data_IF_399804617754
#
_entry.id   IF_399804617754
#
_cell.length_a   1.000
_cell.length_b   1.000
_cell.length_c   1.000
_cell.angle_alpha   90.00
_cell.angle_beta   90.00
_cell.angle_gamma   90.00
#
_symmetry.space_group_name_H-M   'P 1'
#
loop_
_entity.id
_entity.type
_entity.pdbx_description
1 polymer ?
#
# COMPACT_ATOMS: atom_id res chain seq x y z
N UNK A 1 44.79 18.48 -20.40
CA UNK A 1 44.90 17.43 -21.27
C UNK A 1 43.65 16.17 -21.46
N UNK A 2 43.25 16.13 -22.46
CA UNK A 2 41.91 15.74 -22.42
C UNK A 2 42.72 13.85 -23.34
N UNK A 3 42.35 13.15 -22.18
CA UNK A 3 42.27 11.79 -22.85
C UNK A 3 41.00 11.35 -22.98
N UNK A 4 40.28 10.86 -23.98
CA UNK A 4 39.09 10.05 -24.40
C UNK A 4 39.88 8.80 -24.77
N UNK A 5 38.11 8.06 -24.02
CA UNK A 5 37.71 6.94 -24.66
C UNK A 5 38.92 5.47 -24.73
N UNK A 6 38.41 4.20 -24.37
CA UNK A 6 37.99 3.23 -25.10
C UNK A 6 36.77 2.57 -24.38
N UNK A 7 35.69 2.51 -25.17
CA UNK A 7 34.29 1.72 -25.03
C UNK A 7 34.63 0.04 -25.55
N UNK A 8 34.66 -0.20 -25.07
CA UNK A 8 34.56 -2.03 -25.32
C UNK A 8 32.83 -2.63 -25.24
N UNK A 9 32.38 -2.20 -26.39
CA UNK A 9 31.08 -3.35 -26.47
C UNK A 9 31.28 -4.80 -26.88
N UNK A 10 30.54 -5.64 -25.59
CA UNK A 10 30.59 -6.48 -26.09
C UNK A 10 28.77 -6.99 -26.25
N UNK A 11 28.77 -7.87 -27.16
CA UNK A 11 27.91 -8.12 -27.89
C UNK A 11 26.62 -9.36 -27.04
N UNK A 12 25.77 -9.40 -27.31
CA UNK A 12 24.61 -10.20 -27.04
C UNK A 12 24.88 -11.66 -27.14
N UNK A 13 24.21 -12.50 -26.59
CA UNK A 13 24.53 -13.75 -26.93
C UNK A 13 23.06 -14.16 -25.61
N UNK A 14 21.95 -14.51 -27.08
CA UNK A 14 20.92 -15.28 -26.42
C UNK A 14 20.89 -16.66 -26.62
N UNK A 15 20.45 -16.98 -25.01
CA UNK A 15 20.23 -18.52 -25.00
C UNK A 15 18.75 -18.88 -24.05
N UNK A 16 18.39 -19.45 -25.41
CA UNK A 16 16.18 -19.45 -25.34
C UNK A 16 16.55 -20.87 -24.72
N UNK A 17 15.54 -21.22 -23.93
CA UNK A 17 15.62 -22.87 -23.64
C UNK A 17 14.20 -23.07 -23.83
N UNK A 18 13.85 -23.97 -24.42
CA UNK A 18 12.05 -23.91 -24.72
C UNK A 18 11.55 -25.13 -24.02
N UNK A 19 10.53 -24.60 -22.88
CA UNK A 19 9.89 -25.38 -21.91
C UNK A 19 8.93 -26.05 -23.43
N UNK A 20 8.92 -27.40 -23.55
CA UNK A 20 7.56 -28.08 -23.97
C UNK A 20 6.53 -27.82 -23.42
N UNK A 21 5.31 -27.76 -23.16
CA UNK A 21 4.54 -28.04 -22.03
C UNK A 21 3.05 -28.40 -23.62
N UNK A 22 2.93 -29.78 -23.27
CA UNK A 22 2.05 -30.42 -24.16
C UNK A 22 0.56 -30.00 -23.68
N UNK A 23 -0.14 -28.97 -24.51
CA UNK A 23 -1.93 -28.74 -24.18
C UNK A 23 -2.39 -30.12 -25.30
N UNK A 24 -2.73 -31.15 -23.99
CA UNK A 24 -3.98 -31.88 -24.69
C UNK A 24 -5.22 -31.33 -25.06
N UNK A 25 -5.57 -31.44 -26.48
CA UNK A 25 -6.96 -30.72 -26.73
C UNK A 25 -8.17 -31.42 -26.38
N UNK A 26 -9.12 -30.93 -26.49
CA UNK A 26 -10.71 -30.84 -26.70
C UNK A 26 -11.03 -29.70 -27.62
N UNK A 27 -11.11 -29.71 -29.10
CA UNK A 27 -11.87 -28.67 -29.60
C UNK A 27 -13.27 -29.58 -29.89
N UNK A 28 -14.00 -28.66 -30.54
CA UNK A 28 -15.50 -29.09 -31.29
C UNK A 28 -15.30 -30.10 -32.70
N UNK A 29 -15.76 -31.15 -32.79
CA UNK A 29 -16.24 -31.64 -34.11
C UNK A 29 -17.06 -31.99 -34.40
N UNK A 30 -17.98 -31.90 -35.10
CA UNK A 30 -18.96 -31.93 -35.79
C UNK A 30 -19.87 -32.90 -37.06
N UNK A 31 -20.31 -33.97 -36.56
CA UNK A 31 -20.82 -34.73 -37.63
C UNK A 31 -21.17 -36.68 -37.22
N UNK A 32 -22.06 -36.91 -37.25
CA UNK A 32 -22.47 -37.83 -37.43
C UNK A 32 -24.04 -38.54 -37.15
N UNK A 33 -24.68 -38.80 -38.08
CA UNK A 33 -26.24 -39.05 -37.96
C UNK A 33 -26.11 -40.66 -38.49
N UNK A 34 -27.33 -41.47 -37.98
CA UNK A 34 -28.68 -41.57 -38.13
C UNK A 34 -29.01 -43.03 -37.27
N UNK A 35 -29.93 -42.52 -36.26
CA UNK A 35 -31.23 -43.77 -36.80
C UNK A 35 -31.95 -43.94 -35.09
N UNK A 36 -33.51 -43.64 -35.85
CA UNK A 36 -34.24 -44.44 -35.05
C UNK A 36 -35.31 -43.36 -34.11
N UNK A 37 -36.93 -43.75 -34.34
CA UNK A 37 -38.52 -43.43 -34.50
C UNK A 37 -38.64 -43.34 -33.23
N UNK A 38 -40.00 -42.61 -33.18
CA UNK A 38 -40.94 -42.63 -32.09
C UNK A 38 -41.80 -41.44 -32.20
N UNK A 39 -42.87 -41.73 -33.06
CA UNK A 39 -44.12 -40.45 -32.97
C UNK A 39 -45.13 -40.41 -31.26
N UNK A 40 -45.05 -38.79 -31.43
CA UNK A 40 -46.41 -38.34 -31.26
C UNK A 40 -46.57 -36.89 -30.35
N UNK A 41 -47.21 -36.05 -30.82
CA UNK A 41 -48.50 -35.47 -30.12
C UNK A 41 -48.47 -34.64 -28.78
N UNK A 42 -48.86 -32.83 -29.45
CA UNK A 42 -49.57 -32.10 -28.90
C UNK A 42 -49.31 -31.48 -27.75
N UNK A 43 -49.26 -30.44 -27.16
CA UNK A 43 -49.55 -29.55 -25.89
C UNK A 43 -48.99 -28.38 -26.40
N UNK A 44 -49.48 -26.91 -26.53
CA UNK A 44 -49.59 -26.00 -25.33
C UNK A 44 -48.38 -25.00 -25.78
N UNK A 45 -48.74 -23.58 -26.42
CA UNK A 45 -48.14 -22.73 -26.36
C UNK A 45 -48.33 -22.27 -24.26
N UNK A 46 -46.90 -21.71 -23.83
CA UNK A 46 -47.22 -20.71 -23.06
C UNK A 46 -46.00 -19.34 -23.18
N UNK A 47 -46.94 -18.58 -23.23
CA UNK A 47 -46.33 -17.29 -23.38
C UNK A 47 -45.16 -17.08 -22.26
N UNK A 48 -44.13 -17.11 -22.16
CA UNK A 48 -42.70 -17.04 -20.72
C UNK A 48 -43.11 -15.33 -20.85
N UNK A 49 -44.26 -14.98 -19.88
CA UNK A 49 -43.97 -13.80 -18.89
C UNK A 49 -42.72 -13.20 -18.89
N UNK A 50 -43.06 -12.01 -19.15
CA UNK A 50 -41.33 -11.11 -18.56
C UNK A 50 -40.70 -11.86 -16.81
N UNK A 51 -39.52 -12.44 -17.50
CA UNK A 51 -38.79 -12.48 -16.21
C UNK A 51 -38.92 -11.48 -15.01
N UNK A 52 -39.18 -11.18 -14.08
CA UNK A 52 -38.57 -10.65 -12.78
C UNK A 52 -37.03 -10.01 -13.15
N UNK A 53 -36.74 -8.55 -13.29
CA UNK A 53 -35.81 -8.18 -13.07
C UNK A 53 -35.02 -8.26 -11.58
N UNK A 54 -34.30 -9.36 -11.49
CA UNK A 54 -33.89 -9.83 -10.95
C UNK A 54 -32.75 -8.54 -10.18
N UNK A 55 -32.90 -7.38 -9.15
CA UNK A 55 -32.71 -5.92 -8.90
C UNK A 55 -30.99 -6.61 -8.54
N UNK A 56 -30.18 -5.77 -9.59
CA UNK A 56 -28.96 -5.79 -9.61
C UNK A 56 -28.01 -5.74 -8.06
N UNK A 57 -27.26 -6.63 -7.26
CA UNK A 57 -26.75 -6.19 -5.84
C UNK A 57 -26.38 -4.51 -6.31
N UNK A 58 -27.03 -3.73 -5.32
CA UNK A 58 -26.52 -2.39 -5.21
C UNK A 58 -25.07 -2.15 -4.79
N UNK A 59 -23.84 -2.11 -5.36
CA UNK A 59 -22.80 -1.65 -5.10
C UNK A 59 -22.83 -0.92 -3.62
N UNK A 60 -22.38 -1.15 -3.10
CA UNK A 60 -21.79 -0.53 -1.50
C UNK A 60 -21.46 0.61 -1.85
N UNK A 61 -21.29 1.81 -1.46
CA UNK A 61 -20.82 3.14 -1.69
C UNK A 61 -19.23 2.97 -0.83
N UNK A 62 -18.09 3.12 -1.36
CA UNK A 62 -16.98 3.89 -0.40
C UNK A 62 -17.37 4.86 0.53
N UNK A 63 -16.49 4.04 1.75
CA UNK A 63 -17.01 5.38 3.21
C UNK A 63 -15.73 6.70 2.55
N UNK A 64 -14.82 6.27 2.28
CA UNK A 64 -14.08 7.67 1.82
C UNK A 64 -13.95 7.85 0.68
N UNK A 65 -13.99 9.14 -0.44
CA UNK A 65 -14.01 9.38 -1.53
C UNK A 65 -12.58 10.17 -2.28
N UNK A 66 -11.90 10.59 -0.57
CA UNK A 66 -11.01 11.23 -0.92
C UNK A 66 -9.68 10.50 -0.40
N UNK A 67 -8.40 10.81 -0.97
CA UNK A 67 -7.02 10.87 -0.39
C UNK A 67 -6.71 11.83 0.30
N UNK A 68 -5.92 11.98 1.84
CA UNK A 68 -5.60 13.67 2.19
C UNK A 68 -4.03 13.57 1.58
N UNK A 69 -3.21 14.91 1.55
CA UNK A 69 -1.87 15.10 1.26
C UNK A 69 -1.21 14.25 2.24
N UNK A 70 -0.31 13.38 1.81
CA UNK A 70 0.06 12.54 2.81
C UNK A 70 1.43 13.55 3.15
N UNK A 71 1.84 14.22 2.37
CA UNK A 71 2.80 15.26 2.93
C UNK A 71 2.33 16.04 4.32
N UNK A 72 1.59 16.49 4.43
CA UNK A 72 0.67 16.95 5.04
C UNK A 72 -0.03 16.35 6.48
N UNK A 73 -0.11 15.50 6.05
CA UNK A 73 -0.95 14.32 7.37
C UNK A 73 -0.52 14.14 8.35
N UNK A 74 0.61 14.14 8.63
CA UNK A 74 1.32 14.34 9.81
C UNK A 74 2.26 15.41 10.47
N UNK A 75 2.20 16.22 11.87
CA UNK A 75 1.66 17.41 12.20
C UNK A 75 3.65 17.57 12.03
N UNK A 76 3.94 19.15 11.64
CA UNK A 76 5.23 19.43 11.60
C UNK A 76 5.98 18.98 12.88
N UNK A 77 5.58 19.77 13.85
CA UNK A 77 6.50 18.93 15.13
C UNK A 77 6.97 17.84 15.29
N UNK A 78 5.81 16.39 15.05
CA UNK A 78 5.77 15.48 15.09
C UNK A 78 6.90 14.89 13.48
N UNK A 79 6.83 15.78 12.57
CA UNK A 79 8.28 15.39 11.74
C UNK A 79 9.34 15.38 12.43
N UNK A 80 9.58 16.84 12.73
CA UNK A 80 10.83 17.66 13.77
C UNK A 80 11.31 16.41 14.24
N UNK A 81 10.80 16.05 15.39
CA UNK A 81 10.89 14.35 16.34
C UNK A 81 10.91 13.62 15.93
N UNK A 82 10.87 13.07 15.03
CA UNK A 82 10.85 11.94 14.60
C UNK A 82 12.06 11.96 13.34
N UNK A 83 11.70 12.78 12.15
CA UNK A 83 13.68 13.00 11.40
C UNK A 83 14.18 14.59 11.40
N UNK A 84 14.84 14.13 12.70
CA UNK A 84 15.86 15.47 12.85
C UNK A 84 16.65 15.57 11.48
N UNK A 85 17.02 16.79 11.32
CA UNK A 85 17.80 17.31 9.88
C UNK A 85 17.06 16.56 9.06
N UNK A 86 15.84 17.17 8.89
CA UNK A 86 15.24 16.01 7.64
C UNK A 86 15.31 17.43 6.47
N UNK A 87 16.13 16.50 5.42
CA UNK A 87 16.36 17.20 3.94
C UNK A 87 15.62 18.41 3.35
N UNK A 88 14.02 17.46 3.67
CA UNK A 88 12.78 18.44 3.32
C UNK A 88 11.87 18.37 4.12
N UNK A 89 11.82 19.73 5.42
CA UNK A 89 10.52 19.52 6.18
C UNK A 89 9.57 19.14 5.72
N UNK A 90 9.13 19.68 4.45
CA UNK A 90 7.99 19.57 3.83
C UNK A 90 7.42 17.85 3.02
N UNK A 91 8.70 17.49 3.70
CA UNK A 91 8.97 15.38 2.76
C UNK A 91 9.00 15.74 1.29
N UNK A 92 9.50 15.07 1.00
CA UNK A 92 9.01 14.32 -1.05
C UNK A 92 7.80 13.37 -1.38
N UNK A 93 6.59 13.78 -1.73
CA UNK A 93 5.36 12.97 -2.34
C UNK A 93 6.06 11.87 -3.53
N UNK A 94 5.63 11.01 -3.27
CA UNK A 94 6.18 10.16 -4.61
C UNK A 94 5.17 10.17 -5.68
N UNK A 95 5.82 10.51 -6.95
CA UNK A 95 4.79 10.62 -8.21
C UNK A 95 4.06 9.21 -8.28
N UNK A 96 2.77 9.44 -8.70
CA UNK A 96 2.08 8.67 -8.81
C UNK A 96 0.99 8.79 -10.50
N UNK A 97 0.92 7.98 -10.93
CA UNK A 97 -0.28 8.46 -12.21
C UNK A 97 -2.08 8.13 -11.70
N UNK A 98 -2.62 7.33 -10.30
CA UNK A 98 -3.32 7.23 -9.70
C UNK A 98 -3.50 7.89 -8.59
N UNK A 99 -3.56 9.18 -8.12
CA UNK A 99 -3.37 10.15 -6.99
C UNK A 99 -4.53 9.91 -6.08
N UNK A 100 -5.45 9.68 -6.70
CA UNK A 100 -6.72 9.10 -6.46
C UNK A 100 -6.71 7.69 -5.59
N UNK A 101 -6.35 6.84 -6.24
CA UNK A 101 -6.00 5.15 -5.03
C UNK A 101 -4.70 5.66 -4.14
N UNK A 102 -3.40 5.83 -4.71
CA UNK A 102 -2.46 5.66 -3.95
C UNK A 102 -2.26 7.31 -3.74
N UNK A 103 -1.55 7.32 -2.93
CA UNK A 103 -0.71 8.45 -2.44
C UNK A 103 0.65 7.96 -1.30
N UNK A 104 2.08 8.87 -1.14
CA UNK A 104 2.62 8.70 -0.47
C UNK A 104 3.62 9.69 -0.38
N UNK A 105 3.96 9.74 0.67
CA UNK A 105 4.93 10.85 0.86
C UNK A 105 6.99 10.23 1.76
N UNK A 106 7.41 10.71 1.73
CA UNK A 106 9.09 10.47 2.35
C UNK A 106 9.50 11.31 2.88
N UNK A 107 11.00 11.44 4.14
CA UNK A 107 11.26 12.12 4.43
C UNK A 107 12.80 11.09 4.74
N UNK A 108 14.02 11.79 5.24
CA UNK A 108 15.22 11.35 5.50
C UNK A 108 15.83 12.19 6.45
N UNK A 109 17.03 11.99 7.17
CA UNK A 109 17.38 13.04 8.04
C UNK A 109 18.71 12.56 8.57
N UNK A 110 19.78 13.24 8.62
CA UNK A 110 21.02 12.77 9.39
C UNK A 110 21.24 13.65 10.44
N UNK A 111 21.38 13.27 11.52
CA UNK A 111 21.86 14.06 12.84
C UNK A 111 23.29 13.50 13.05
N UNK A 112 24.14 14.82 12.39
CA UNK A 112 25.58 14.34 12.66
C UNK A 112 26.04 15.37 13.99
N UNK A 113 26.74 14.57 15.32
CA UNK A 113 26.76 14.87 16.00
C UNK A 113 28.78 14.71 16.26
N UNK A 114 29.36 14.83 15.38
CA UNK A 114 31.02 14.82 15.30
C UNK A 114 31.40 14.06 16.09
N UNK A 115 31.77 14.06 17.49
CA UNK A 115 32.49 12.76 17.99
C UNK A 115 31.71 11.35 18.32
N UNK A 116 30.36 12.16 18.52
CA UNK A 116 29.35 11.25 19.19
C UNK A 116 28.84 10.32 17.77
N UNK A 117 29.09 10.15 16.14
CA UNK A 117 28.33 9.80 15.39
C UNK A 117 27.35 10.39 15.01
N UNK A 118 26.69 9.92 14.31
CA UNK A 118 25.30 10.11 13.52
C UNK A 118 24.55 9.35 13.52
N UNK A 119 22.99 9.80 13.76
CA UNK A 119 21.52 9.36 13.66
C UNK A 119 20.68 9.18 12.12
N UNK A 120 20.81 8.67 11.69
CA UNK A 120 20.22 8.61 10.88
C UNK A 120 18.79 8.21 10.66
N UNK A 121 17.45 8.47 10.25
CA UNK A 121 16.25 8.70 10.04
C UNK A 121 15.56 8.73 8.88
N UNK A 122 14.41 7.72 8.72
CA UNK A 122 13.88 7.60 7.40
C UNK A 122 11.90 7.29 7.90
N UNK A 123 11.22 7.85 7.25
CA UNK A 123 10.07 7.81 7.78
C UNK A 123 9.15 7.64 6.00
N UNK A 124 8.02 7.11 5.92
CA UNK A 124 7.38 7.21 4.98
C UNK A 124 6.23 7.19 5.25
N UNK A 125 5.16 7.38 4.89
CA UNK A 125 3.63 7.30 4.65
C UNK A 125 2.84 6.72 3.82
N UNK A 126 1.87 5.94 3.17
CA UNK A 126 1.50 5.64 2.14
C UNK A 126 0.02 5.40 2.68
N UNK A 127 -0.76 5.80 1.53
CA UNK A 127 -2.10 5.43 1.57
C UNK A 127 -2.61 4.73 0.32
N UNK A 128 -3.33 3.81 0.62
CA UNK A 128 -4.32 2.81 -0.22
C UNK A 128 -5.48 3.18 -0.39
N UNK A 129 -6.05 3.40 -0.84
CA UNK A 129 -8.13 3.41 -1.25
C UNK A 129 -8.29 2.99 -1.87
N UNK A 130 -9.22 1.58 -1.48
CA UNK A 130 -10.47 0.91 -2.45
C UNK A 130 -11.69 1.60 -2.96
N UNK A 131 -11.89 1.23 -3.56
CA UNK A 131 -13.47 1.52 -4.08
C UNK A 131 -14.08 0.73 -4.61
N UNK A 132 -15.82 0.41 -4.68
CA UNK A 132 -16.43 -0.85 -4.55
C UNK A 132 -16.45 -1.06 -6.04
N UNK A 133 -16.01 -2.22 -6.55
CA UNK A 133 -16.02 -2.67 -7.80
C UNK A 133 -17.23 -3.86 -7.99
N UNK A 134 -17.71 -4.30 -9.23
CA UNK A 134 -19.27 -5.11 -9.59
C UNK A 134 -18.46 -6.42 -9.67
N UNK A 135 -17.36 -6.68 -9.61
CA UNK A 135 -16.46 -8.18 -9.64
C UNK A 135 -15.51 -8.30 -8.56
N UNK A 136 -15.02 -7.54 -7.50
CA UNK A 136 -14.53 -7.20 -6.72
C UNK A 136 -14.66 -7.34 -5.49
N UNK A 137 -16.00 -7.08 -5.27
CA UNK A 137 -17.08 -6.52 -3.85
C UNK A 137 -16.66 -5.20 -3.43
N UNK A 138 -17.26 -5.12 -2.31
CA UNK A 138 -17.21 -3.51 -1.34
C UNK A 138 -15.85 -3.27 -1.16
N UNK A 139 -15.51 -1.67 -1.69
CA UNK A 139 -14.58 -1.12 -0.94
C UNK A 139 -13.80 -1.69 0.55
N UNK A 140 -15.31 -1.54 1.39
CA UNK A 140 -14.34 -2.13 2.57
C UNK A 140 -13.62 -3.37 2.90
N UNK A 141 -13.99 -4.29 2.17
CA UNK A 141 -13.53 -5.21 2.49
C UNK A 141 -12.30 -5.80 1.46
N UNK A 142 -12.17 -5.37 0.26
CA UNK A 142 -10.87 -5.13 -0.32
C UNK A 142 -9.84 -4.26 0.48
N UNK A 143 -10.22 -3.70 1.28
CA UNK A 143 -8.85 -2.48 2.34
C UNK A 143 -8.89 -3.64 3.31
N UNK A 144 -9.90 -4.72 3.78
CA UNK A 144 -9.11 -5.69 4.95
C UNK A 144 -8.43 -6.29 3.64
N UNK A 145 -8.95 -6.72 2.72
CA UNK A 145 -8.04 -7.80 1.99
C UNK A 145 -6.18 -7.60 1.93
N UNK A 146 -6.81 -6.05 1.39
CA UNK A 146 -5.62 -5.17 1.13
C UNK A 146 -4.46 -5.16 2.50
N UNK A 147 -5.16 -4.79 3.71
CA UNK A 147 -4.71 -5.00 4.98
C UNK A 147 -3.60 -6.04 5.31
N UNK A 148 -4.11 -7.39 4.96
CA UNK A 148 -3.72 -8.40 5.33
C UNK A 148 -2.79 -8.08 4.50
N UNK A 149 -2.53 -8.39 2.88
CA UNK A 149 -1.01 -8.66 2.26
C UNK A 149 -0.71 -7.38 2.75
N UNK A 150 -0.92 -6.19 3.06
CA UNK A 150 0.56 -5.10 3.39
C UNK A 150 0.97 -5.85 5.17
N UNK A 151 0.25 -6.16 5.57
CA UNK A 151 0.76 -6.93 7.13
C UNK A 151 1.58 -8.22 6.73
N UNK A 152 1.25 -9.09 6.17
CA UNK A 152 1.96 -10.07 5.27
C UNK A 152 3.38 -9.53 4.41
N UNK A 153 2.94 -8.84 3.68
CA UNK A 153 4.74 -8.18 3.01
C UNK A 153 5.87 -7.49 3.93
N UNK A 154 5.13 -6.97 5.29
CA UNK A 154 6.02 -6.24 5.97
C UNK A 154 6.79 -7.22 7.11
N UNK A 155 6.38 -8.42 7.41
CA UNK A 155 6.53 -9.84 7.76
C UNK A 155 7.75 -10.50 7.39
N UNK A 156 7.31 -10.29 5.97
CA UNK A 156 8.29 -11.06 4.85
C UNK A 156 8.90 -10.29 4.10
N UNK A 157 9.66 -8.92 4.75
CA UNK A 157 10.94 -8.23 4.92
C UNK A 157 11.92 -8.48 4.12
N UNK A 158 12.89 -8.29 3.41
CA UNK A 158 14.12 -9.12 3.03
C UNK A 158 15.26 -9.31 3.85
N UNK A 159 15.24 -9.91 4.36
CA UNK A 159 16.84 -9.52 5.58
C UNK A 159 16.51 -9.41 7.17
N UNK A 160 14.87 -9.52 7.14
CA UNK A 160 14.57 -9.30 8.14
C UNK A 160 14.73 -10.32 9.45
N UNK A 161 15.20 -10.03 10.68
CA UNK A 161 15.27 -10.40 11.59
C UNK A 161 14.29 -10.23 12.87
N UNK A 162 14.58 -11.24 13.70
CA UNK A 162 13.56 -11.03 15.26
C UNK A 162 11.92 -10.32 14.86
N UNK A 163 11.36 -10.74 13.96
CA UNK A 163 9.75 -9.83 13.87
C UNK A 163 9.09 -10.50 14.28
N UNK A 164 8.59 -9.21 15.09
CA UNK A 164 7.32 -9.24 16.02
C UNK A 164 6.54 -8.14 15.52
N UNK A 165 4.78 -9.05 15.08
CA UNK A 165 3.87 -8.35 14.83
C UNK A 165 2.86 -8.28 15.94
N UNK A 166 2.50 -7.08 15.89
CA UNK A 166 1.39 -6.74 17.58
C UNK A 166 0.36 -5.83 17.34
N UNK A 167 -0.85 -5.97 17.33
CA UNK A 167 -2.18 -5.69 17.41
C UNK A 167 -1.86 -3.90 17.96
N UNK A 168 -2.55 -3.39 17.24
CA UNK A 168 -2.66 -1.96 18.09
C UNK A 168 -3.99 -1.27 17.96
N UNK A 169 -4.04 -0.93 19.07
CA UNK A 169 -5.40 -0.15 19.23
C UNK A 169 -5.25 1.03 18.92
N UNK A 170 -6.69 1.60 18.79
CA UNK A 170 -6.82 3.17 18.15
C UNK A 170 -6.03 3.79 16.78
N UNK A 171 -6.26 2.73 15.63
CA UNK A 171 -5.48 2.94 14.83
C UNK A 171 -6.22 2.87 13.50
N UNK A 172 -8.04 3.18 13.72
CA UNK A 172 -9.28 2.34 13.27
C UNK A 172 -9.75 1.61 13.08
N UNK A 173 -10.12 0.42 12.61
CA UNK A 173 -11.36 -0.89 12.44
C UNK A 173 -9.90 -1.45 12.86
N UNK A 174 -8.80 -1.66 12.43
CA UNK A 174 -7.15 -2.48 12.11
C UNK A 174 -6.24 -1.97 12.33
N UNK A 175 -5.09 -2.09 13.28
CA UNK A 175 -3.69 -1.69 13.27
C UNK A 175 -2.88 -2.82 13.63
N UNK A 176 -1.59 -2.96 13.21
CA UNK A 176 -0.17 -4.36 13.78
C UNK A 176 0.66 -3.12 13.45
N UNK A 177 1.46 -3.39 13.91
CA UNK A 177 2.79 -2.84 14.75
C UNK A 177 3.41 -3.75 14.10
N UNK A 178 4.97 -3.85 13.28
CA UNK A 178 5.77 -4.99 12.67
C UNK A 178 7.26 -4.39 13.00
N UNK A 179 7.65 -5.22 13.97
CA UNK A 179 9.32 -4.73 14.33
C UNK A 179 10.28 -5.75 13.54
N UNK A 180 11.36 -5.13 13.60
CA UNK A 180 12.29 -5.94 12.89
C UNK A 180 13.29 -5.51 13.19
N UNK A 181 14.52 -5.82 12.94
CA UNK A 181 16.16 -5.90 12.78
C UNK A 181 16.50 -6.37 11.06
N UNK A 182 17.25 -5.56 10.91
CA UNK A 182 18.23 -6.38 9.58
C UNK A 182 19.75 -5.78 9.80
N UNK A 183 20.13 -7.04 9.36
CA UNK A 183 21.62 -7.02 9.82
C UNK A 183 22.63 -6.62 8.24
N UNK A 184 22.62 -5.06 8.55
CA UNK A 184 23.64 -4.42 7.75
C UNK A 184 25.12 -4.12 8.63
N UNK A 185 26.25 -3.27 7.98
CA UNK A 185 27.17 -2.83 8.74
C UNK A 185 27.24 -2.02 10.19
N UNK A 186 25.86 -1.75 9.86
CA UNK A 186 25.39 -0.98 11.32
C UNK A 186 23.71 -2.12 11.77
N UNK A 187 23.97 -1.50 13.17
CA UNK A 187 22.37 -2.13 14.04
C UNK A 187 21.32 -1.26 12.49
N UNK A 188 20.73 -1.59 12.13
CA UNK A 188 19.34 -0.83 11.43
C UNK A 188 17.70 -1.46 12.16
N UNK A 189 17.27 -0.92 12.43
CA UNK A 189 15.47 -1.04 13.01
C UNK A 189 14.81 -0.50 12.56
N UNK A 190 13.32 -1.73 11.99
CA UNK A 190 12.51 -0.73 11.26
C UNK A 190 11.02 -1.13 12.26
N UNK A 191 10.66 -0.30 11.72
CA UNK A 191 8.83 -0.18 12.46
C UNK A 191 8.04 0.29 11.03
N UNK A 192 7.29 -0.88 10.71
CA UNK A 192 6.01 -0.93 9.64
C UNK A 192 4.95 -1.09 10.55
N UNK A 193 3.87 0.09 10.69
CA UNK A 193 2.83 0.45 11.20
C UNK A 193 1.99 0.42 10.26
N UNK A 194 1.24 -0.91 9.94
CA UNK A 194 0.10 -1.08 8.84
C UNK A 194 -1.66 -0.87 9.70
N UNK A 195 -2.55 0.12 8.97
CA UNK A 195 -3.59 0.59 9.43
C UNK A 195 -4.67 0.29 8.60
N UNK A 196 -5.79 0.30 8.87
CA UNK A 196 -7.03 0.33 7.98
C UNK A 196 -8.39 1.01 8.97
N UNK A 197 -8.37 2.13 7.98
CA UNK A 197 -10.08 2.73 8.52
C UNK A 197 -10.87 2.73 7.35
N UNK A 198 -11.70 1.84 7.69
CA UNK A 198 -13.16 1.58 6.23
C UNK A 198 -11.91 1.16 4.87
N UNK A 199 -12.37 1.84 3.93
CA UNK A 199 -12.18 1.71 2.66
C UNK A 199 -10.50 1.88 2.49
N UNK A 200 -9.94 2.95 3.45
CA UNK A 200 -8.08 3.30 3.43
C UNK A 200 -7.13 2.44 4.14
N UNK A 201 -6.22 2.32 3.51
CA UNK A 201 -5.05 1.24 4.16
C UNK A 201 -4.27 2.30 4.63
N UNK A 202 -3.63 2.37 5.56
CA UNK A 202 -2.44 3.28 5.86
C UNK A 202 -1.49 2.41 6.24
N UNK A 203 0.04 2.81 5.58
CA UNK A 203 1.27 2.45 5.84
C UNK A 203 2.52 3.34 6.42
N UNK A 204 2.65 3.03 7.36
CA UNK A 204 3.82 4.09 7.84
C UNK A 204 5.53 2.97 7.77
N UNK A 205 6.31 3.60 7.33
CA UNK A 205 7.35 2.67 7.44
C UNK A 205 8.04 3.57 8.17
N UNK A 206 9.11 3.50 9.11
CA UNK A 206 9.97 4.28 9.86
C UNK A 206 11.28 3.03 10.60
N UNK A 207 12.42 4.06 10.21
CA UNK A 207 13.63 3.29 10.52
C UNK A 207 14.95 4.54 10.68
N UNK A 208 15.52 3.56 11.90
CA UNK A 208 16.35 4.45 12.47
C UNK A 208 17.63 3.25 12.59
N UNK A 209 18.91 4.14 12.30
CA UNK A 209 19.98 4.07 12.09
C UNK A 209 20.87 3.81 12.58
N UNK A 210 22.66 3.89 13.24
CA UNK A 210 23.44 4.51 13.95
C UNK A 210 24.61 4.48 13.35
N UNK A 211 25.53 5.67 13.11
CA UNK A 211 26.85 5.46 12.12
C UNK A 211 27.72 5.70 12.87
N UNK A 212 29.03 5.77 12.78
CA UNK A 212 30.12 6.09 13.20
C UNK A 212 30.56 5.78 14.88
N UNK A 213 29.94 4.80 15.32
CA UNK A 213 30.28 4.46 16.82
C UNK A 213 28.52 4.87 17.82
N UNK A 214 28.26 5.72 17.12
CA UNK A 214 26.71 6.07 17.47
C UNK A 214 25.99 5.25 18.28
N UNK A 215 25.72 5.54 19.77
CA UNK A 215 24.83 4.58 20.05
C UNK A 215 23.48 4.11 18.96
N UNK A 216 22.77 2.44 19.31
CA UNK A 216 21.84 1.93 18.39
C UNK A 216 20.09 2.85 18.98
N UNK A 217 19.85 3.18 18.43
CA UNK A 217 18.40 3.82 17.70
C UNK A 217 17.61 3.08 19.32
N UNK A 218 16.60 3.89 19.82
CA UNK A 218 15.59 2.43 21.24
C UNK A 218 14.52 2.33 20.10
N UNK A 219 14.88 0.79 20.32
CA UNK A 219 13.36 0.46 19.35
C UNK A 219 12.65 0.93 19.96
N UNK A 220 11.99 0.73 21.76
CA UNK A 220 10.63 0.91 22.14
C UNK A 220 10.60 2.53 21.79
N UNK A 221 11.18 3.35 21.89
CA UNK A 221 10.74 4.80 21.46
C UNK A 221 10.45 5.07 20.02
N UNK A 222 11.25 4.41 18.72
CA UNK A 222 10.76 4.40 17.69
C UNK A 222 9.56 3.52 17.27
N UNK A 223 9.32 2.42 17.91
CA UNK A 223 7.58 1.89 18.15
C UNK A 223 6.80 3.32 18.37
N UNK A 224 7.03 3.73 19.63
CA UNK A 224 5.89 5.04 20.00
C UNK A 224 5.95 5.80 19.11
N UNK A 225 6.78 6.24 18.23
CA UNK A 225 7.04 7.16 18.02
C UNK A 225 6.33 7.12 16.44
N UNK A 226 7.00 6.08 15.89
CA UNK A 226 5.94 5.96 14.65
C UNK A 226 4.57 5.42 14.83
N UNK A 227 3.50 5.17 16.16
CA UNK A 227 2.10 5.26 16.42
C UNK A 227 1.55 6.18 16.47
N UNK A 228 2.54 7.48 17.23
CA UNK A 228 1.79 8.85 17.28
C UNK A 228 1.73 9.05 15.94
N UNK A 229 2.76 8.96 14.57
CA UNK A 229 2.42 9.11 13.54
C UNK A 229 1.65 8.77 12.48
N UNK A 230 1.56 7.44 13.05
CA UNK A 230 0.29 6.40 12.34
C UNK A 230 -1.32 6.89 12.80
N UNK A 231 -1.51 7.32 13.85
CA UNK A 231 -2.76 8.10 14.68
C UNK A 231 -2.82 9.38 14.22
N UNK A 232 -1.77 10.46 13.50
CA UNK A 232 -2.30 11.73 12.92
C UNK A 232 -2.25 10.82 11.81
N UNK A 233 -2.14 10.48 10.74
CA UNK A 233 -1.94 9.89 8.99
C UNK A 233 -3.22 9.05 9.32
N UNK A 234 -3.73 8.13 10.04
CA UNK A 234 -5.53 7.67 9.80
C UNK A 234 -6.16 8.68 10.36
N UNK A 235 -6.03 9.54 11.41
CA UNK A 235 -7.14 11.23 11.50
C UNK A 235 -7.47 11.71 10.68
N UNK A 236 -6.50 11.72 9.62
CA UNK A 236 -5.76 12.79 8.80
C UNK A 236 -6.89 12.04 7.45
N UNK A 237 -7.45 10.99 7.24
CA UNK A 237 -8.31 10.04 6.69
C UNK A 237 -9.81 10.89 6.81
N UNK A 238 -9.65 10.96 8.10
CA UNK A 238 -11.57 11.53 8.25
C UNK A 238 -11.43 12.96 7.98
N UNK A 239 -10.34 13.97 8.29
CA UNK A 239 -10.35 14.85 8.09
C UNK A 239 -10.36 15.10 6.28
N UNK A 240 -9.70 14.31 5.81
CA UNK A 240 -10.08 15.14 4.48
C UNK A 240 -11.29 14.86 3.68
N UNK A 241 -12.43 14.16 4.33
CA UNK A 241 -13.72 13.56 3.85
C UNK A 241 -14.81 14.04 4.78
N UNK A 242 -14.39 15.29 5.28
CA UNK A 242 -15.31 16.08 6.14
C UNK A 242 -16.20 16.60 5.15
N UNK A 243 -17.53 16.55 5.48
CA UNK A 243 -18.52 17.48 5.00
C UNK A 243 -17.67 19.27 5.07
N UNK A 244 -18.04 20.18 3.71
CA UNK A 244 -17.30 21.19 3.65
C UNK A 244 -17.87 22.35 4.82
N UNK A 245 -18.63 22.31 5.25
CA UNK A 245 -19.08 23.38 6.12
C UNK A 245 -17.89 23.35 7.71
N UNK A 246 -16.90 22.06 7.56
CA UNK A 246 -16.28 22.75 8.94
C UNK A 246 -15.09 22.96 8.32
N UNK A 247 -14.38 23.24 7.35
CA UNK A 247 -12.88 23.38 6.59
C UNK A 247 -12.65 25.25 7.14
N UNK A 248 -11.57 25.39 7.60
CA UNK A 248 -11.20 26.91 8.18
C UNK A 248 -10.91 27.44 6.79
N UNK A 249 -11.83 28.57 6.42
CA UNK A 249 -11.22 29.32 5.02
C UNK A 249 -10.26 30.03 4.91
N UNK A 250 -8.77 29.73 4.59
CA UNK A 250 -7.81 30.91 4.75
C UNK A 250 -8.46 31.96 3.72
N UNK A 251 -7.59 32.93 4.68
CA UNK A 251 -8.27 34.73 4.13
C UNK A 251 -7.60 34.36 2.25
N UNK A 252 -8.33 34.97 1.51
CA UNK A 252 -7.90 35.56 -0.12
C UNK A 252 -7.29 37.02 0.48
N UNK A 253 -5.94 36.54 0.00
CA UNK A 253 -5.06 38.35 -0.05
C UNK A 253 -6.15 39.00 -0.90
N UNK A 254 -6.40 40.40 -0.68
CA UNK A 254 -6.80 41.86 -0.62
C UNK A 254 -5.49 42.20 -1.75
#
# INVERSE_FOLDING_TARGET
MHRSASRLTRVLACAAVPVILTVAGCSSDSGKESADKGDKKSGSSASAKPGEKKSKPELEKAAFATLPDPCKAIQAGTIDTLVPEAKDKNGTATKSNDLATRASCSWNGLDEDGLKGSQYRWLSLSYFRTDSHASLGGANKRAEEQYGKQVESAKASEGAQNVKAEAVEGLGDQGTSIVYSVKKDVDFFNTTIVARTQNVVVTLDYNGAAYEGAGAPDQAKLLQDAITAAKEAVASVAGANKPAEQQPQSPQPQ
#
